data_IF_899518582585
#
_entry.id   IF_899518582585
#
_cell.length_a   1.000
_cell.length_b   1.000
_cell.length_c   1.000
_cell.angle_alpha   90.00
_cell.angle_beta   90.00
_cell.angle_gamma   90.00
#
_symmetry.space_group_name_H-M   'P 1'
#
loop_
_entity.id
_entity.type
_entity.pdbx_description
1 polymer ?
#
# COMPACT_ATOMS: atom_id res chain seq x y z
N UNK A 1 -0.01 8.22 20.30
CA UNK A 1 0.50 8.25 19.34
C UNK A 1 2.11 7.85 18.54
N UNK A 2 2.85 8.00 19.71
CA UNK A 2 4.46 8.31 19.31
C UNK A 2 4.67 6.63 18.84
N UNK A 3 3.84 5.44 18.79
CA UNK A 3 4.29 4.01 18.09
C UNK A 3 3.86 3.84 16.46
N UNK A 4 3.13 4.75 16.10
CA UNK A 4 2.30 4.52 14.89
C UNK A 4 3.21 4.78 13.47
N UNK A 5 3.38 6.31 13.72
CA UNK A 5 3.91 7.18 12.90
C UNK A 5 5.33 7.74 13.19
N UNK A 6 6.22 7.49 12.91
CA UNK A 6 7.30 7.72 13.25
C UNK A 6 8.13 8.39 12.15
N UNK A 7 8.90 9.81 12.69
CA UNK A 7 9.40 10.79 11.90
C UNK A 7 8.66 11.70 11.54
N UNK A 8 7.35 11.65 11.66
CA UNK A 8 5.99 13.00 11.01
C UNK A 8 5.82 14.00 11.96
N UNK A 9 6.34 14.27 12.87
CA UNK A 9 6.18 15.39 13.71
C UNK A 9 5.46 16.77 12.73
N UNK A 10 6.26 17.04 12.27
CA UNK A 10 5.36 18.19 10.92
C UNK A 10 3.99 18.04 10.67
N UNK A 11 3.62 16.87 9.81
CA UNK A 11 2.89 16.92 9.89
C UNK A 11 1.94 15.71 11.09
N UNK A 12 2.27 15.38 12.15
CA UNK A 12 0.92 15.15 13.39
C UNK A 12 0.77 16.60 14.04
N UNK A 13 1.69 17.44 13.95
CA UNK A 13 1.36 19.03 14.47
C UNK A 13 0.31 19.58 13.71
N UNK A 14 0.51 19.06 12.22
CA UNK A 14 -0.31 20.31 11.26
C UNK A 14 -1.57 19.47 11.58
N UNK A 15 -2.02 17.98 11.34
CA UNK A 15 -3.09 17.33 11.67
C UNK A 15 -3.93 17.51 13.21
N UNK A 16 -3.03 17.87 14.05
CA UNK A 16 -3.40 18.77 15.81
C UNK A 16 -4.25 19.59 15.17
N UNK A 17 -3.38 21.24 15.09
CA UNK A 17 -3.90 22.19 14.50
C UNK A 17 -5.41 21.97 13.76
N UNK A 18 -5.13 21.06 12.62
CA UNK A 18 -6.20 20.80 11.53
C UNK A 18 -7.39 20.10 12.08
N UNK A 19 -7.58 19.80 13.32
CA UNK A 19 -8.41 18.42 14.40
C UNK A 19 -9.18 19.68 15.39
N UNK A 20 -8.23 20.63 15.88
CA UNK A 20 -8.55 21.77 16.34
C UNK A 20 -9.96 22.54 16.16
N UNK A 21 -9.67 23.27 14.77
CA UNK A 21 -10.36 23.79 14.04
C UNK A 21 -10.78 23.05 12.33
N UNK A 22 -11.73 21.96 12.36
CA UNK A 22 -11.73 21.62 11.26
C UNK A 22 -12.04 22.35 10.11
N UNK A 23 -11.61 22.13 8.91
CA UNK A 23 -12.22 21.94 7.46
C UNK A 23 -13.09 20.86 7.32
N UNK A 24 -13.48 20.98 5.73
CA UNK A 24 -14.48 20.43 5.21
C UNK A 24 -13.78 19.45 4.52
N UNK A 25 -12.74 19.26 3.51
CA UNK A 25 -12.01 18.54 2.89
C UNK A 25 -10.03 19.06 2.83
N UNK A 26 -9.61 17.81 3.45
CA UNK A 26 -8.30 17.30 3.22
C UNK A 26 -7.37 16.36 2.59
N UNK A 27 -6.51 17.17 1.98
CA UNK A 27 -5.39 16.24 1.18
C UNK A 27 -4.07 15.93 1.96
N UNK A 28 -4.00 14.59 2.20
CA UNK A 28 -2.95 14.11 3.12
C UNK A 28 -1.76 13.58 2.06
N UNK A 29 -0.32 14.02 1.39
CA UNK A 29 0.45 13.72 0.58
C UNK A 29 1.76 13.16 1.36
N UNK A 30 1.54 11.99 1.03
CA UNK A 30 3.50 11.22 0.96
C UNK A 30 3.25 9.65 0.33
N UNK A 31 4.77 9.33 0.43
CA UNK A 31 5.12 8.12 0.00
C UNK A 31 4.36 7.00 0.67
N UNK A 32 3.65 5.79 -0.25
CA UNK A 32 3.37 4.80 1.09
C UNK A 32 4.41 4.36 1.49
N UNK A 33 3.73 3.39 2.94
CA UNK A 33 4.17 3.21 3.77
C UNK A 33 5.49 4.44 5.00
N UNK A 34 5.36 5.90 4.51
CA UNK A 34 5.68 6.52 5.78
C UNK A 34 4.53 6.71 7.31
N UNK A 35 3.60 6.15 7.09
CA UNK A 35 2.56 6.27 8.34
C UNK A 35 1.41 6.86 7.84
N UNK A 36 1.52 7.69 6.61
CA UNK A 36 0.41 8.49 6.47
C UNK A 36 -0.85 7.51 6.17
N UNK A 37 -1.17 6.67 5.94
CA UNK A 37 -2.56 5.41 6.60
C UNK A 37 -3.05 5.71 7.31
N UNK A 38 -1.91 4.93 8.59
CA UNK A 38 -2.06 5.47 10.12
C UNK A 38 -2.61 6.79 10.53
N UNK A 39 -1.69 7.27 10.33
CA UNK A 39 -1.97 9.07 10.18
C UNK A 39 -3.18 9.61 9.57
N UNK A 40 -3.86 9.06 8.62
CA UNK A 40 -5.45 9.20 8.53
C UNK A 40 -6.70 9.11 9.26
N UNK A 41 -6.48 7.45 9.55
CA UNK A 41 -7.07 7.14 10.99
C UNK A 41 -7.07 7.38 12.04
N UNK A 42 -5.75 8.19 12.50
CA UNK A 42 -5.49 9.28 13.89
C UNK A 42 -6.35 10.33 13.78
N UNK A 43 -5.98 10.85 12.52
CA UNK A 43 -7.33 12.31 12.19
C UNK A 43 -8.57 12.00 12.18
N UNK A 44 -8.59 10.92 11.59
CA UNK A 44 -10.47 10.75 11.98
C UNK A 44 -10.77 10.64 13.09
N UNK A 45 -9.85 10.22 14.06
CA UNK A 45 -10.37 9.64 15.78
C UNK A 45 -10.44 11.26 16.01
N UNK A 46 -9.85 12.17 15.71
CA UNK A 46 -9.33 13.00 16.07
C UNK A 46 -10.56 14.11 16.05
N UNK A 47 -11.17 13.89 14.35
CA UNK A 47 -12.56 14.81 13.83
C UNK A 47 -13.53 14.50 14.38
N UNK A 48 -13.52 13.21 15.00
CA UNK A 48 -14.95 12.56 15.78
C UNK A 48 -14.86 12.37 17.41
N UNK A 49 -13.87 12.99 17.81
CA UNK A 49 -13.57 13.46 19.19
C UNK A 49 -13.14 12.16 19.95
N UNK A 50 -12.88 10.64 19.46
CA UNK A 50 -12.77 9.96 19.96
C UNK A 50 -11.64 9.68 20.73
N UNK A 51 -10.25 10.06 20.48
CA UNK A 51 -9.05 10.09 20.86
C UNK A 51 -8.46 9.23 22.69
N UNK A 52 -9.48 10.31 23.08
CA UNK A 52 -9.51 9.50 24.73
C UNK A 52 -10.89 8.60 24.98
N UNK A 53 -11.65 8.02 24.35
CA UNK A 53 -12.66 6.75 23.49
C UNK A 53 -11.56 5.72 23.43
N UNK A 54 -11.44 4.80 24.64
CA UNK A 54 -10.61 3.68 23.75
C UNK A 54 -11.08 2.71 23.26
N UNK A 55 -12.89 2.50 23.38
CA UNK A 55 -13.48 1.67 22.37
C UNK A 55 -13.44 2.50 21.36
N UNK A 56 -13.55 3.58 21.13
CA UNK A 56 -14.09 4.38 19.87
C UNK A 56 -12.82 4.61 18.91
N UNK A 57 -11.79 4.88 19.88
CA UNK A 57 -10.22 5.03 18.89
C UNK A 57 -9.98 3.97 18.60
N UNK A 58 -9.80 2.17 18.75
CA UNK A 58 -9.93 1.07 18.46
C UNK A 58 -10.96 1.00 17.20
N UNK A 59 -11.92 1.22 17.35
CA UNK A 59 -13.09 1.16 16.58
C UNK A 59 -12.70 1.80 15.06
N UNK A 60 -11.68 2.93 15.27
CA UNK A 60 -11.43 3.82 13.60
C UNK A 60 -10.03 3.15 13.41
N UNK A 61 -9.46 3.10 13.91
CA UNK A 61 -7.89 1.78 13.73
C UNK A 61 -8.21 0.76 12.97
N UNK A 62 -9.14 0.11 13.62
CA UNK A 62 -9.53 -1.17 13.19
C UNK A 62 -10.93 -1.18 11.61
N UNK A 63 -11.03 0.29 11.16
CA UNK A 63 -11.48 0.52 9.72
C UNK A 63 -12.86 -0.12 10.11
N UNK A 64 -13.61 0.03 11.54
CA UNK A 64 -15.12 -0.18 11.69
C UNK A 64 -16.19 0.89 12.59
N UNK A 65 -15.57 2.04 12.71
CA UNK A 65 -16.62 2.87 13.46
C UNK A 65 -17.38 3.20 12.35
N UNK A 66 -18.42 3.07 12.90
CA UNK A 66 -19.48 3.56 11.95
C UNK A 66 -19.95 5.12 11.12
N UNK A 67 -19.00 6.01 11.54
CA UNK A 67 -19.01 7.68 11.26
C UNK A 67 -17.39 7.51 10.67
N UNK A 68 -16.65 6.80 11.12
CA UNK A 68 -15.31 6.54 9.46
C UNK A 68 -15.39 5.73 8.58
N UNK A 69 -15.43 6.11 7.25
CA UNK A 69 -15.81 5.15 6.59
C UNK A 69 -14.83 5.30 5.61
N UNK A 70 -13.89 4.28 5.59
CA UNK A 70 -12.49 4.06 4.21
C UNK A 70 -13.09 3.67 3.36
N UNK A 71 -12.79 4.29 1.85
CA UNK A 71 -12.81 3.68 0.43
C UNK A 71 -11.52 3.46 -0.03
N UNK A 72 -11.24 2.55 -0.91
CA UNK A 72 -10.27 2.11 -1.85
C UNK A 72 -10.95 1.72 -2.99
N UNK A 73 -9.93 1.56 -4.21
CA UNK A 73 -10.30 1.40 -5.45
C UNK A 73 -10.31 0.14 -5.26
N UNK A 74 -11.95 -0.36 -5.83
CA UNK A 74 -11.90 -1.99 -5.93
C UNK A 74 -11.01 -2.47 -7.68
N UNK A 75 -10.70 -1.51 -8.32
CA UNK A 75 -9.72 -2.06 -9.67
C UNK A 75 -8.30 -1.31 -9.84
N UNK A 76 -8.30 -0.90 -10.93
CA UNK A 76 -7.33 0.17 -11.37
C UNK A 76 -7.34 1.66 -10.76
N UNK A 77 -9.16 1.81 -10.78
CA UNK A 77 -9.38 3.00 -10.54
C UNK A 77 -10.79 2.93 -10.11
N UNK A 78 -10.96 4.03 -9.36
CA UNK A 78 -12.35 4.82 -8.72
C UNK A 78 -13.59 4.48 -9.88
N UNK A 79 -14.67 3.43 -9.92
CA UNK A 79 -15.51 3.66 -10.77
C UNK A 79 -16.63 4.55 -10.80
N UNK A 80 -16.79 5.63 -11.57
CA UNK A 80 -17.92 6.45 -11.18
C UNK A 80 -19.46 6.05 -10.79
N UNK A 81 -19.48 4.91 -11.47
CA UNK A 81 -20.95 4.39 -11.00
C UNK A 81 -21.05 3.03 -9.55
N UNK A 82 -20.28 2.28 -9.64
CA UNK A 82 -20.09 1.55 -8.34
C UNK A 82 -19.58 2.15 -7.35
N UNK A 83 -18.11 2.40 -7.43
CA UNK A 83 -18.03 3.40 -6.18
C UNK A 83 -18.24 4.54 -6.00
N UNK A 84 -18.37 5.75 -6.43
CA UNK A 84 -18.72 7.22 -6.33
C UNK A 84 -20.17 7.55 -6.35
N UNK A 85 -20.77 6.89 -7.35
CA UNK A 85 -22.05 7.05 -6.70
C UNK A 85 -23.38 6.48 -6.25
N UNK A 86 -22.78 5.30 -6.07
CA UNK A 86 -23.45 4.01 -5.30
C UNK A 86 -22.73 4.00 -4.02
N UNK A 87 -21.67 4.79 -3.50
CA UNK A 87 -21.13 4.64 -2.21
C UNK A 87 -20.75 5.41 -1.80
N UNK A 88 -20.04 6.45 -2.38
CA UNK A 88 -18.91 7.33 -1.65
C UNK A 88 -19.88 8.32 -1.35
N UNK A 89 -20.92 8.89 -2.71
CA UNK A 89 -21.63 10.24 -2.33
C UNK A 89 -23.08 10.02 -1.73
N UNK A 90 -23.52 8.91 -1.66
CA UNK A 90 -24.69 8.17 -0.80
C UNK A 90 -23.81 8.32 1.03
N UNK A 91 -22.67 7.70 1.19
CA UNK A 91 -22.31 7.81 2.31
C UNK A 91 -22.42 9.13 2.69
N UNK A 92 -21.38 9.92 1.90
CA UNK A 92 -21.15 11.41 2.27
C UNK A 92 -22.51 11.85 2.84
N UNK A 93 -23.79 12.02 2.02
CA UNK A 93 -25.11 12.55 2.51
C UNK A 93 -25.39 11.84 3.97
N UNK A 94 -25.32 11.08 4.54
CA UNK A 94 -25.84 10.37 5.92
C UNK A 94 -25.43 10.84 6.95
N UNK A 95 -26.28 11.75 7.62
CA UNK A 95 -25.57 11.75 8.86
C UNK A 95 -24.91 11.02 9.80
N UNK A 96 -23.84 11.72 10.71
CA UNK A 96 -23.26 10.90 11.24
C UNK A 96 -24.23 9.79 12.87
N UNK A 97 -24.00 8.52 13.24
CA UNK A 97 -24.31 8.23 13.85
C UNK A 97 -24.32 8.29 15.80
N UNK A 98 -23.33 8.10 15.91
CA UNK A 98 -22.06 8.24 16.98
C UNK A 98 -21.41 9.45 17.96
N UNK A 99 -21.40 10.06 16.40
CA UNK A 99 -20.43 11.10 16.64
C UNK A 99 -21.00 12.32 16.01
N UNK A 100 -19.97 13.89 16.81
CA UNK A 100 -20.88 14.87 16.10
C UNK A 100 -20.66 15.09 14.34
N UNK A 101 -19.23 14.47 13.75
CA UNK A 101 -18.99 14.45 12.75
C UNK A 101 -18.80 13.44 11.81
N UNK A 102 -18.87 13.27 10.82
CA UNK A 102 -19.01 11.49 9.55
C UNK A 102 -17.27 12.37 8.82
N UNK A 103 -16.57 10.88 8.89
CA UNK A 103 -15.12 11.34 8.59
C UNK A 103 -15.08 10.46 7.29
N UNK A 104 -15.08 10.63 5.75
CA UNK A 104 -14.93 9.56 5.03
C UNK A 104 -12.97 9.62 4.44
N UNK A 105 -12.40 8.33 4.40
CA UNK A 105 -11.08 9.03 4.03
C UNK A 105 -11.02 7.68 2.75
N UNK A 106 -10.74 8.57 1.69
CA UNK A 106 -10.41 7.94 0.34
C UNK A 106 -9.04 7.79 0.36
N UNK A 107 -8.39 6.73 0.26
CA UNK A 107 -7.02 5.68 -0.37
C UNK A 107 -7.05 5.97 -1.82
N UNK A 108 -5.79 6.07 -2.39
CA UNK A 108 -5.12 5.80 -3.45
C UNK A 108 -6.21 7.13 -4.34
N UNK A 109 -6.13 8.04 -3.90
CA UNK A 109 -6.99 9.21 -4.21
C UNK A 109 -6.52 9.95 -5.56
N UNK A 110 -5.65 9.58 -5.99
CA UNK A 110 -5.26 9.91 -7.56
C UNK A 110 -5.74 9.17 -8.79
N UNK A 111 -6.33 7.89 -8.16
CA UNK A 111 -7.74 7.11 -9.35
C UNK A 111 -8.66 7.52 -9.26
N UNK A 112 -9.01 8.50 -8.40
CA UNK A 112 -9.65 9.16 -8.92
C UNK A 112 -10.29 9.23 -10.26
N UNK A 113 -8.89 9.86 -11.00
CA UNK A 113 -9.00 10.42 -12.71
C UNK A 113 -9.50 9.43 -13.27
N UNK A 114 -9.68 8.03 -13.59
CA UNK A 114 -10.25 7.37 -14.08
C UNK A 114 -10.30 7.69 -15.32
N UNK A 115 -11.31 7.06 -16.21
CA UNK A 115 -11.10 7.27 -17.77
C UNK A 115 -11.79 8.79 -17.94
N UNK A 116 -11.29 9.86 -17.98
CA UNK A 116 -12.09 11.15 -18.70
C UNK A 116 -12.54 11.64 -17.56
N UNK A 117 -11.69 11.20 -16.28
CA UNK A 117 -12.07 11.88 -14.80
C UNK A 117 -13.21 12.13 -14.27
N UNK A 118 -13.94 11.35 -15.08
CA UNK A 118 -15.81 10.95 -14.03
C UNK A 118 -15.80 10.94 -13.21
N UNK A 119 -15.13 10.75 -12.54
CA UNK A 119 -15.10 10.22 -10.79
C UNK A 119 -14.45 11.23 -9.90
N UNK A 120 -13.66 11.84 -10.48
CA UNK A 120 -13.01 13.01 -9.86
C UNK A 120 -13.92 14.19 -10.20
N UNK A 121 -14.57 14.22 -11.46
CA UNK A 121 -15.67 15.28 -11.36
C UNK A 121 -17.22 14.91 -10.66
N UNK A 122 -17.34 13.62 -10.61
CA UNK A 122 -18.53 13.61 -9.92
C UNK A 122 -18.51 13.54 -7.89
N UNK A 123 -16.96 13.58 -7.45
CA UNK A 123 -16.69 14.51 -6.42
C UNK A 123 -16.81 15.74 -5.94
N UNK A 124 -16.47 16.62 -6.85
CA UNK A 124 -16.15 18.13 -7.32
C UNK A 124 -17.22 19.07 -6.38
N UNK A 125 -18.88 18.58 -6.59
CA UNK A 125 -19.74 19.10 -5.48
C UNK A 125 -19.72 18.43 -4.23
N UNK A 126 -19.05 17.60 -3.82
CA UNK A 126 -19.07 17.14 -2.36
C UNK A 126 -18.07 17.72 -1.56
N UNK A 127 -16.91 18.22 -2.59
CA UNK A 127 -15.62 19.00 -2.21
C UNK A 127 -15.76 20.61 -1.84
N UNK A 128 -16.69 21.05 -2.88
CA UNK A 128 -16.89 22.49 -2.38
C UNK A 128 -18.01 22.48 -1.25
N UNK A 129 -19.16 21.98 -1.48
CA UNK A 129 -20.09 22.03 -0.61
C UNK A 129 -20.58 20.63 0.68
N UNK A 130 -19.63 20.36 1.08
CA UNK A 130 -19.95 19.06 1.34
C UNK A 130 -21.40 19.06 2.88
N UNK A 131 -21.47 17.64 2.48
CA UNK A 131 -23.37 17.76 3.77
C UNK A 131 -22.19 18.52 5.14
N UNK A 132 -23.69 18.83 5.85
CA UNK A 132 -23.14 19.30 7.43
C UNK A 132 -22.87 18.13 8.22
N UNK A 133 -21.47 18.49 8.51
CA UNK A 133 -21.12 17.43 10.03
C UNK A 133 -19.97 16.62 9.12
N UNK A 134 -19.56 16.56 7.94
CA UNK A 134 -18.96 15.59 6.52
C UNK A 134 -17.94 16.45 6.55
N UNK A 135 -16.64 15.46 6.78
CA UNK A 135 -15.26 15.53 6.57
C UNK A 135 -14.79 14.44 5.13
N UNK A 136 -13.95 15.21 4.71
CA UNK A 136 -13.37 14.62 3.31
C UNK A 136 -12.12 14.43 3.59
N UNK A 137 -11.06 13.68 3.62
CA UNK A 137 -9.75 13.29 3.96
C UNK A 137 -9.45 12.12 2.61
N UNK A 138 -8.73 12.78 1.72
CA UNK A 138 -8.29 12.65 0.35
C UNK A 138 -6.78 11.88 0.80
N UNK A 139 -6.42 10.70 0.47
CA UNK A 139 -4.47 10.69 0.74
C UNK A 139 -4.37 9.58 -0.67
N UNK A 140 -2.81 10.38 -1.08
CA UNK A 140 -2.03 10.24 -2.13
C UNK A 140 -0.40 10.21 -2.36
N UNK A 141 0.12 9.26 -3.05
CA UNK A 141 1.82 9.40 -3.04
C UNK A 141 2.03 9.82 -4.75
N UNK A 142 0.27 10.59 -5.36
CA UNK A 142 1.16 11.10 -6.63
C UNK A 142 -0.29 12.14 -6.94
N UNK A 143 0.38 13.03 -6.17
CA UNK A 143 -0.74 14.45 -6.02
C UNK A 143 -0.68 15.49 -7.55
N UNK A 144 0.32 14.62 -8.32
CA UNK A 144 0.28 16.01 -9.49
C UNK A 144 -1.23 14.92 -10.09
N UNK A 145 -1.15 13.74 -10.19
CA UNK A 145 -2.14 13.24 -10.66
C UNK A 145 -3.59 13.04 -10.50
N UNK A 146 -3.96 13.92 -9.24
CA UNK A 146 -5.16 14.70 -8.69
C UNK A 146 -5.40 15.88 -9.82
N UNK A 147 -6.85 15.87 -10.30
CA UNK A 147 -7.78 16.92 -10.83
C UNK A 147 -7.09 18.91 -10.14
N UNK A 148 -6.71 19.52 -10.47
CA UNK A 148 -6.56 20.75 -9.86
C UNK A 148 -7.56 21.51 -9.29
N UNK A 149 -8.34 21.05 -9.79
CA UNK A 149 -10.08 21.15 -9.55
C UNK A 149 -9.88 20.82 -8.00
N UNK A 150 -9.69 19.28 -7.48
CA UNK A 150 -9.80 18.66 -6.38
C UNK A 150 -8.56 19.58 -5.19
N UNK A 151 -7.40 19.34 -5.78
CA UNK A 151 -6.04 20.25 -5.03
C UNK A 151 -6.31 21.66 -4.47
N UNK A 152 -7.11 21.95 -5.04
CA UNK A 152 -7.05 23.66 -4.70
C UNK A 152 -8.86 23.75 -3.86
N UNK A 153 -9.44 22.79 -3.47
CA UNK A 153 -10.24 22.80 -2.37
C UNK A 153 -10.11 21.82 -1.06
N UNK A 154 -8.76 21.01 -1.11
CA UNK A 154 -8.24 20.60 0.29
C UNK A 154 -7.18 21.21 0.81
N UNK A 155 -7.24 21.13 2.03
CA UNK A 155 -6.09 21.61 2.74
C UNK A 155 -5.29 20.76 2.85
N UNK A 156 -4.03 20.93 2.25
CA UNK A 156 -3.21 19.81 1.95
C UNK A 156 -2.14 19.87 2.80
N UNK A 157 -1.45 18.62 3.27
CA UNK A 157 -0.29 18.19 4.81
C UNK A 157 -0.07 17.11 3.58
N UNK A 158 1.63 17.39 3.93
CA UNK A 158 2.84 17.01 3.55
C UNK A 158 3.44 15.92 4.76
N UNK A 159 3.77 14.62 4.16
CA UNK A 159 4.66 13.52 4.85
C UNK A 159 5.91 13.61 4.56
N UNK A 160 6.43 13.86 4.80
CA UNK A 160 7.99 13.38 3.94
C UNK A 160 8.26 12.11 4.35
N UNK A 161 9.07 11.22 3.22
CA UNK A 161 10.02 10.09 3.26
C UNK A 161 10.42 9.93 5.02
N UNK A 162 10.40 8.59 5.65
CA UNK A 162 10.84 8.95 6.96
C UNK A 162 12.18 8.66 6.85
N UNK A 163 13.32 9.33 7.28
CA UNK A 163 14.51 9.38 7.40
C UNK A 163 15.25 7.94 7.54
N UNK A 164 16.41 7.54 6.70
CA UNK A 164 17.29 6.41 7.36
C UNK A 164 17.32 6.21 8.75
N UNK A 165 18.11 6.54 9.50
CA UNK A 165 18.15 6.83 10.66
C UNK A 165 16.87 6.81 11.13
N UNK A 166 16.07 7.11 11.25
CA UNK A 166 14.59 6.53 12.13
C UNK A 166 14.23 4.96 11.39
N UNK A 167 14.26 4.77 10.39
CA UNK A 167 13.89 3.39 9.60
C UNK A 167 15.11 2.55 10.70
N UNK A 168 16.07 2.58 10.76
CA UNK A 168 17.02 1.56 10.92
C UNK A 168 16.42 1.87 12.79
N UNK A 169 16.44 2.95 13.13
CA UNK A 169 16.41 2.71 14.59
C UNK A 169 15.40 1.84 15.49
N UNK A 170 14.13 1.98 14.31
CA UNK A 170 12.82 1.47 14.32
C UNK A 170 13.12 -0.18 14.31
N UNK A 171 14.16 -0.51 13.27
CA UNK A 171 14.28 -2.21 12.75
C UNK A 171 14.79 -2.64 13.49
N UNK A 172 16.34 -2.03 14.61
CA UNK A 172 17.16 -2.10 15.57
C UNK A 172 16.27 -2.57 16.42
N UNK A 173 15.07 -1.60 17.32
CA UNK A 173 14.24 -2.09 18.29
C UNK A 173 13.44 -3.39 18.06
N UNK A 174 13.08 -3.57 16.37
CA UNK A 174 12.76 -5.06 16.34
C UNK A 174 13.43 -6.25 16.36
N UNK A 175 14.40 -5.72 16.52
CA UNK A 175 15.39 -7.07 16.89
C UNK A 175 16.21 -7.14 15.50
N UNK A 176 16.73 -6.53 14.60
CA UNK A 176 17.34 -6.56 13.09
C UNK A 176 18.88 -6.36 13.61
N UNK A 177 18.89 -6.83 13.24
CA UNK A 177 20.69 -6.99 13.21
C UNK A 177 20.98 -5.49 13.23
N UNK A 178 21.95 -4.36 13.90
CA UNK A 178 22.73 -2.76 13.19
C UNK A 178 23.46 -3.22 11.29
N UNK A 179 24.07 -3.93 10.97
CA UNK A 179 24.28 -3.88 10.01
C UNK A 179 23.08 -3.96 8.87
N UNK A 180 22.12 -5.15 9.27
CA UNK A 180 21.11 -5.37 8.58
C UNK A 180 20.34 -4.01 8.42
N UNK A 181 20.00 -3.98 9.44
CA UNK A 181 19.17 -2.13 9.60
C UNK A 181 19.71 -1.42 8.59
N UNK A 182 20.88 -1.03 8.80
CA UNK A 182 21.62 0.08 7.84
C UNK A 182 21.05 -0.15 6.55
N UNK A 183 21.75 -1.40 6.21
CA UNK A 183 21.62 -1.48 4.63
C UNK A 183 20.16 -1.48 4.41
N UNK A 184 19.09 -2.66 4.73
CA UNK A 184 17.71 -2.32 4.90
C UNK A 184 17.33 -1.21 4.76
N UNK A 185 17.67 0.32 5.37
CA UNK A 185 16.93 1.32 5.77
C UNK A 185 17.07 1.98 4.68
N UNK A 186 18.76 2.07 3.67
CA UNK A 186 18.92 2.60 2.92
C UNK A 186 18.55 2.33 1.53
N UNK A 187 18.25 0.80 1.55
CA UNK A 187 17.05 0.24 0.10
C UNK A 187 15.80 0.85 0.39
N UNK A 188 15.30 0.88 1.67
CA UNK A 188 13.72 0.68 1.50
C UNK A 188 13.28 2.54 1.34
N UNK A 189 13.55 3.08 1.16
CA UNK A 189 13.29 4.73 0.81
C UNK A 189 12.32 5.38 1.47
N UNK A 190 12.73 5.01 3.08
CA UNK A 190 11.64 6.09 3.69
C UNK A 190 10.56 5.21 3.89
N UNK A 191 10.45 4.26 3.17
CA UNK A 191 8.90 3.29 3.79
C UNK A 191 8.85 2.42 4.83
N UNK A 192 8.73 2.23 6.15
CA UNK A 192 9.01 1.83 7.09
C UNK A 192 7.90 0.22 7.01
N UNK A 193 7.53 0.29 6.61
CA UNK A 193 6.44 -1.08 5.90
C UNK A 193 7.41 -2.18 4.90
N UNK A 194 8.01 -1.48 4.35
CA UNK A 194 9.09 -1.50 3.28
C UNK A 194 10.09 -2.23 4.16
N UNK A 195 10.95 -1.30 4.38
CA UNK A 195 12.28 -1.60 5.24
C UNK A 195 11.70 -2.69 5.92
N UNK A 196 10.51 -3.32 6.94
CA UNK A 196 10.24 -4.34 7.50
C UNK A 196 10.09 -5.88 6.71
N UNK A 197 9.53 -5.51 5.61
CA UNK A 197 9.77 -6.55 4.78
C UNK A 197 10.57 -7.23 4.33
N UNK A 198 11.83 -6.25 3.50
CA UNK A 198 12.66 -6.48 3.41
C UNK A 198 14.05 -6.81 4.53
N UNK A 199 13.58 -6.41 5.89
CA UNK A 199 14.57 -7.40 6.63
C UNK A 199 13.98 -8.67 7.30
N UNK A 200 12.87 -9.30 6.48
CA UNK A 200 12.17 -10.71 6.94
C UNK A 200 12.07 -11.72 5.50
N UNK A 201 10.55 -11.81 5.14
CA UNK A 201 10.17 -12.54 4.01
C UNK A 201 10.44 -12.15 3.12
N UNK A 202 10.71 -10.77 2.82
CA UNK A 202 11.28 -10.16 1.24
C UNK A 202 12.83 -10.17 0.77
N UNK A 203 13.29 -10.97 2.25
CA UNK A 203 15.03 -10.89 1.36
C UNK A 203 14.69 -12.28 1.20
N UNK A 204 14.19 -13.67 1.56
CA UNK A 204 13.79 -14.54 0.91
C UNK A 204 13.33 -14.89 -0.52
N UNK A 205 12.17 -14.08 -0.75
CA UNK A 205 11.29 -13.96 -1.69
C UNK A 205 12.55 -13.39 -3.23
N UNK A 206 12.96 -11.67 -2.85
CA UNK A 206 14.20 -11.36 -3.61
C UNK A 206 15.34 -12.36 -3.93
N UNK A 207 15.62 -13.18 -3.13
CA UNK A 207 16.70 -14.32 -3.64
C UNK A 207 16.05 -15.49 -4.64
N UNK A 208 14.84 -15.73 -4.22
CA UNK A 208 14.59 -16.79 -5.33
C UNK A 208 14.24 -15.99 -6.77
N UNK A 209 13.54 -14.41 -6.74
CA UNK A 209 13.18 -13.99 -8.16
C UNK A 209 14.75 -13.60 -8.60
N UNK A 210 15.32 -13.19 -8.56
CA UNK A 210 16.97 -12.91 -8.85
C UNK A 210 17.77 -14.00 -9.01
N UNK A 211 17.32 -15.13 -8.82
CA UNK A 211 17.87 -16.93 -9.02
C UNK A 211 16.97 -17.34 -10.76
N UNK A 212 15.97 -16.55 -11.11
CA UNK A 212 15.30 -16.90 -12.27
C UNK A 212 15.88 -16.55 -13.28
N UNK A 213 17.22 -15.43 -13.52
CA UNK A 213 17.54 -15.00 -14.89
C UNK A 213 18.19 -15.84 -15.18
N UNK A 214 19.13 -16.69 -14.12
CA UNK A 214 20.37 -17.38 -14.92
C UNK A 214 20.00 -19.06 -14.67
N UNK A 215 18.41 -19.46 -14.66
CA UNK A 215 17.33 -20.29 -15.11
C UNK A 215 16.62 -20.47 -16.40
N UNK A 216 16.86 -19.39 -16.91
CA UNK A 216 15.80 -19.23 -18.29
C UNK A 216 16.76 -20.06 -19.64
N UNK A 217 16.09 -20.54 -20.19
CA UNK A 217 16.76 -21.46 -21.36
C UNK A 217 16.03 -21.44 -22.67
N UNK A 218 14.71 -20.44 -22.42
CA UNK A 218 14.03 -19.96 -23.98
C UNK A 218 12.34 -20.85 -23.84
N UNK A 219 12.54 -22.53 -23.18
CA UNK A 219 11.30 -23.53 -23.00
C UNK A 219 10.38 -22.76 -22.46
N UNK A 220 9.29 -23.23 -22.86
CA UNK A 220 7.95 -22.63 -22.12
C UNK A 220 7.24 -23.35 -21.03
N UNK A 221 8.19 -24.54 -20.99
CA UNK A 221 7.93 -25.66 -19.61
C UNK A 221 8.61 -24.98 -18.78
N UNK A 222 10.30 -25.23 -18.66
CA UNK A 222 10.93 -24.33 -17.48
C UNK A 222 11.04 -22.88 -17.62
N UNK A 223 10.20 -21.83 -17.90
CA UNK A 223 9.67 -20.83 -17.45
C UNK A 223 8.32 -20.71 -16.57
N UNK A 224 7.11 -22.04 -17.03
CA UNK A 224 6.15 -22.50 -16.18
C UNK A 224 6.80 -23.11 -14.88
N UNK A 225 7.33 -23.61 -14.92
CA UNK A 225 8.17 -24.34 -13.58
C UNK A 225 8.93 -23.20 -12.92
N UNK A 226 9.39 -22.39 -12.94
CA UNK A 226 10.00 -21.03 -12.69
C UNK A 226 9.32 -20.49 -11.54
N UNK A 227 8.09 -20.01 -12.84
CA UNK A 227 6.76 -18.90 -12.34
C UNK A 227 5.99 -19.53 -11.37
N UNK A 228 5.73 -20.87 -11.50
CA UNK A 228 5.28 -21.78 -10.11
C UNK A 228 6.06 -21.64 -8.81
N UNK A 229 7.35 -21.47 -8.69
CA UNK A 229 7.88 -21.58 -7.88
C UNK A 229 8.26 -20.00 -7.34
N UNK A 230 8.47 -19.27 -8.25
CA UNK A 230 8.24 -17.88 -7.58
C UNK A 230 6.77 -17.31 -7.50
N UNK A 231 5.80 -17.91 -7.62
CA UNK A 231 4.19 -17.55 -7.00
C UNK A 231 4.50 -18.29 -5.99
N UNK A 232 4.75 -19.73 -5.27
CA UNK A 232 4.93 -19.90 -4.34
C UNK A 232 5.69 -19.10 -3.43
N UNK A 233 6.86 -18.56 -3.65
CA UNK A 233 7.44 -17.60 -2.69
C UNK A 233 7.02 -16.26 -2.39
N UNK A 234 5.45 -15.87 -3.43
CA UNK A 234 5.33 -15.25 -3.04
C UNK A 234 3.78 -15.47 -1.73
N UNK A 235 3.25 -16.72 -2.53
CA UNK A 235 2.58 -17.10 -1.26
C UNK A 235 3.30 -17.22 0.55
N UNK A 236 4.24 -17.35 0.47
CA UNK A 236 5.40 -17.89 1.51
C UNK A 236 5.47 -16.64 2.04
N UNK A 237 5.59 -15.39 1.19
CA UNK A 237 5.57 -14.00 1.84
C UNK A 237 4.41 -13.47 2.42
N UNK A 238 3.83 -13.64 1.53
CA UNK A 238 2.40 -13.31 2.42
C UNK A 238 1.96 -13.76 3.60
N UNK A 239 2.10 -15.19 3.84
CA UNK A 239 1.52 -15.52 4.56
C UNK A 239 1.76 -15.00 6.40
N UNK A 240 2.06 -14.49 6.33
CA UNK A 240 2.42 -13.49 7.91
C UNK A 240 1.19 -12.70 8.03
N UNK A 241 0.90 -12.09 6.81
CA UNK A 241 0.08 -10.86 6.43
C UNK A 241 -1.62 -11.77 7.20
N UNK A 242 -1.72 -12.78 6.48
CA UNK A 242 -3.20 -13.69 6.84
C UNK A 242 -2.69 -14.36 7.78
N UNK A 243 -1.55 -14.48 8.52
CA UNK A 243 -1.91 -15.02 10.08
C UNK A 243 -2.09 -13.54 10.78
N UNK A 244 -1.87 -12.96 10.73
CA UNK A 244 -2.14 -11.43 11.43
C UNK A 244 -3.68 -10.82 11.51
N UNK A 245 -3.55 -11.09 10.23
CA UNK A 245 -5.47 -10.84 9.64
C UNK A 245 -6.31 -12.12 10.61
N UNK A 246 -5.96 -13.37 10.55
CA UNK A 246 -6.84 -14.54 11.22
C UNK A 246 -6.53 -13.79 13.10
N UNK A 247 -5.42 -13.37 13.49
CA UNK A 247 -5.24 -13.05 14.69
C UNK A 247 -6.28 -11.65 15.20
N UNK A 248 -6.10 -11.17 14.55
CA UNK A 248 -7.27 -9.39 14.44
C UNK A 248 -8.84 -10.05 14.34
N UNK A 249 -9.21 -10.88 13.54
CA UNK A 249 -10.60 -10.95 13.58
C UNK A 249 -10.80 -11.88 14.58
N UNK A 250 -10.25 -12.74 15.40
CA UNK A 250 -9.91 -13.66 16.53
C UNK A 250 -10.12 -12.98 17.62
N UNK A 251 -9.36 -12.01 17.86
CA UNK A 251 -9.59 -10.81 18.76
C UNK A 251 -10.58 -10.17 18.95
N UNK A 252 -11.33 -9.35 17.57
CA UNK A 252 -11.96 -9.24 17.08
C UNK A 252 -13.59 -9.66 17.60
N UNK A 253 -13.66 -10.73 17.28
CA UNK A 253 -14.84 -11.39 17.98
C UNK A 253 -14.92 -11.79 19.14
N UNK A 254 -13.80 -11.94 19.75
CA UNK A 254 -14.23 -12.11 21.45
C UNK A 254 -14.18 -10.55 22.35
N UNK A 255 -14.21 -9.60 21.77
CA UNK A 255 -14.44 -8.16 22.31
C UNK A 255 -15.69 -8.09 21.91
N UNK A 256 -16.37 -8.46 20.61
CA UNK A 256 -17.83 -7.95 20.30
C UNK A 256 -18.49 -8.84 21.49
N UNK A 257 -18.16 -10.06 21.80
CA UNK A 257 -18.81 -11.20 22.60
C UNK A 257 -18.37 -10.21 24.12
N UNK A 258 -17.60 -10.57 24.70
CA UNK A 258 -17.41 -9.49 25.48
C UNK A 258 -18.18 -8.20 26.24
N UNK A 259 -17.96 -6.95 24.85
CA UNK A 259 -18.88 -6.29 25.34
C UNK A 259 -20.13 -6.57 25.21
N UNK A 260 -21.07 -7.56 24.41
CA UNK A 260 -22.54 -7.71 24.24
C UNK A 260 -23.11 -7.12 23.41
N UNK A 261 -22.27 -6.82 22.17
CA UNK A 261 -23.23 -6.61 20.95
C UNK A 261 -24.28 -8.06 20.41
N UNK A 262 -25.28 -7.09 19.90
CA UNK A 262 -25.82 -7.51 19.10
C UNK A 262 -25.15 -8.17 17.83
N UNK A 263 -25.59 -9.65 17.49
CA UNK A 263 -24.87 -10.66 16.76
C UNK A 263 -24.93 -9.80 15.61
N UNK A 264 -26.41 -9.71 15.02
CA UNK A 264 -26.09 -8.44 13.87
C UNK A 264 -25.10 -7.62 13.52
N UNK A 265 -24.89 -6.59 14.51
CA UNK A 265 -23.70 -5.84 14.09
C UNK A 265 -22.38 -6.20 14.01
N UNK A 266 -22.56 -7.37 15.21
CA UNK A 266 -20.79 -7.89 15.04
C UNK A 266 -20.42 -8.19 13.80
N UNK A 267 -21.66 -9.00 13.07
CA UNK A 267 -21.29 -9.71 11.76
C UNK A 267 -21.67 -8.53 11.01
N UNK A 268 -22.29 -7.35 10.77
CA UNK A 268 -21.51 -5.92 10.26
C UNK A 268 -20.61 -5.50 10.34
N UNK A 269 -19.55 -5.59 11.37
CA UNK A 269 -18.32 -4.82 11.49
C UNK A 269 -17.16 -5.99 10.48
N UNK A 270 -17.75 -7.31 11.25
CA UNK A 270 -17.05 -8.22 10.27
C UNK A 270 -16.51 -8.30 9.41
N UNK A 271 -17.77 -7.88 8.32
CA UNK A 271 -17.78 -7.77 7.07
C UNK A 271 -17.06 -6.51 6.45
N UNK A 272 -16.91 -5.93 7.22
CA UNK A 272 -16.11 -4.27 6.62
C UNK A 272 -14.20 -4.51 6.94
N UNK A 273 -14.63 -5.63 7.89
CA UNK A 273 -12.95 -6.13 8.67
C UNK A 273 -12.27 -7.22 7.44
N UNK A 274 -13.21 -7.97 7.13
CA UNK A 274 -12.84 -8.70 5.72
C UNK A 274 -12.82 -8.25 4.16
N UNK A 275 -13.90 -6.93 4.43
CA UNK A 275 -13.75 -6.67 2.89
C UNK A 275 -12.06 -6.11 3.00
N UNK A 276 -11.68 -5.29 3.87
CA UNK A 276 -10.24 -4.93 4.35
C UNK A 276 -9.13 -5.47 4.06
N UNK A 277 -9.49 -6.84 4.66
CA UNK A 277 -8.27 -7.55 4.69
C UNK A 277 -8.71 -8.44 3.36
N UNK A 278 -9.28 -8.24 2.54
CA UNK A 278 -9.39 -8.97 1.31
C UNK A 278 -8.54 -8.05 0.10
N UNK A 279 -8.45 -6.72 0.75
CA UNK A 279 -8.00 -5.48 -0.11
C UNK A 279 -6.47 -5.66 -0.14
N UNK A 280 -6.57 -5.58 1.23
CA UNK A 280 -4.76 -5.76 1.95
C UNK A 280 -4.29 -6.78 1.52
N UNK A 281 -4.80 -8.02 1.17
CA UNK A 281 -4.19 -9.89 1.01
C UNK A 281 -3.87 -9.13 -0.75
N UNK A 282 -4.95 -8.53 -1.45
CA UNK A 282 -4.67 -8.53 -3.03
C UNK A 282 -3.92 -7.37 -3.08
N UNK A 283 -3.13 -6.32 -2.18
CA UNK A 283 -2.68 -5.15 -2.95
C UNK A 283 -0.85 -5.96 -2.04
N UNK A 284 -0.98 -6.63 -1.02
CA UNK A 284 0.11 -7.39 -0.52
C UNK A 284 1.02 -8.54 -1.58
N UNK A 285 -0.09 -8.62 -2.36
CA UNK A 285 0.40 -9.83 -3.24
C UNK A 285 0.96 -9.30 -4.55
N UNK A 286 0.45 -8.08 -5.04
CA UNK A 286 0.92 -7.19 -5.51
C UNK A 286 2.06 -5.99 -5.55
N UNK A 287 2.19 -6.05 -4.45
CA UNK A 287 3.49 -5.26 -3.99
C UNK A 287 4.60 -6.51 -4.00
N UNK A 288 4.32 -7.65 -3.66
CA UNK A 288 5.15 -8.71 -3.57
C UNK A 288 5.91 -9.08 -5.04
N UNK A 289 4.72 -9.34 -5.79
CA UNK A 289 5.53 -9.85 -7.17
C UNK A 289 5.98 -8.22 -7.98
N UNK A 290 5.51 -7.18 -7.65
CA UNK A 290 6.23 -6.38 -8.06
C UNK A 290 8.08 -5.54 -7.23
N UNK A 291 7.89 -6.18 -5.73
CA UNK A 291 9.20 -6.52 -5.50
C UNK A 291 9.62 -7.53 -6.15
N UNK A 292 9.46 -8.70 -6.59
CA UNK A 292 9.97 -9.57 -6.78
C UNK A 292 11.05 -9.02 -8.39
N UNK A 293 9.87 -8.79 -9.19
CA UNK A 293 10.15 -8.64 -10.67
C UNK A 293 11.47 -7.76 -10.26
N UNK A 294 11.37 -6.29 -9.55
CA UNK A 294 12.71 -5.04 -9.55
C UNK A 294 13.98 -6.56 -8.85
N UNK A 295 13.40 -7.48 -8.41
CA UNK A 295 15.26 -8.26 -7.62
C UNK A 295 15.51 -9.07 -9.26
N UNK A 296 14.40 -9.04 -9.85
CA UNK A 296 14.78 -9.90 -11.23
C UNK A 296 15.66 -8.27 -12.11
N UNK A 297 15.13 -7.23 -12.14
CA UNK A 297 15.38 -6.43 -12.80
C UNK A 297 17.00 -6.32 -12.23
N UNK A 298 16.98 -6.01 -10.66
CA UNK A 298 18.54 -5.88 -10.14
C UNK A 298 19.66 -6.80 -11.17
N UNK A 299 19.33 -8.03 -11.67
CA UNK A 299 20.35 -8.87 -11.68
C UNK A 299 21.00 -8.40 -12.98
N UNK A 300 19.67 -7.75 -14.00
CA UNK A 300 20.16 -7.14 -15.60
C UNK A 300 21.21 -5.86 -15.20
N UNK A 301 19.96 -5.16 -14.11
CA UNK A 301 21.27 -3.67 -14.09
C UNK A 301 22.32 -3.81 -13.46
N UNK A 302 23.14 -4.60 -13.00
CA UNK A 302 24.02 -4.60 -12.41
C UNK A 302 25.07 -5.68 -13.54
N UNK A 303 24.51 -6.13 -14.47
CA UNK A 303 25.35 -6.17 -16.04
C UNK A 303 26.13 -4.94 -16.72
N UNK A 304 24.81 -3.61 -16.33
CA UNK A 304 25.16 -2.73 -17.10
C UNK A 304 25.84 -1.94 -16.25
N UNK A 305 25.78 -1.65 -15.05
CA UNK A 305 26.32 -0.95 -14.14
C UNK A 305 27.84 -1.06 -13.88
N UNK A 306 28.49 -2.04 -14.01
CA UNK A 306 29.94 -2.52 -14.25
C UNK A 306 30.43 -1.52 -14.33
N UNK A 307 32.08 -0.68 -13.70
CA UNK A 307 32.37 -1.39 -12.33
C UNK A 307 31.34 -0.18 -11.09
N UNK A 308 30.23 -0.41 -11.22
CA UNK A 308 29.65 0.31 -10.07
C UNK A 308 29.21 -1.08 -8.95
N UNK A 309 29.13 -0.62 -7.71
CA UNK A 309 28.95 -1.72 -6.70
C UNK A 309 27.35 -2.25 -6.98
N UNK A 310 27.63 -4.01 -7.46
CA UNK A 310 26.95 -4.65 -7.59
C UNK A 310 25.87 -4.88 -6.42
N UNK A 311 24.70 -4.78 -6.62
CA UNK A 311 23.48 -4.81 -6.29
C UNK A 311 23.29 -6.28 -5.44
N UNK A 312 23.88 -7.37 -6.28
CA UNK A 312 23.85 -8.76 -6.29
C UNK A 312 25.49 -9.47 -5.82
N UNK A 313 26.39 -8.86 -5.14
CA UNK A 313 27.63 -8.98 -5.35
C UNK A 313 28.06 -10.42 -4.80
N UNK A 314 27.09 -11.40 -4.37
CA UNK A 314 27.50 -12.62 -3.96
C UNK A 314 26.80 -13.69 -4.91
N UNK A 315 26.48 -13.02 -6.25
CA UNK A 315 25.66 -13.89 -7.52
C UNK A 315 26.89 -13.49 -8.69
N UNK A 316 27.23 -14.43 -9.31
CA UNK A 316 27.87 -13.97 -10.64
C UNK A 316 27.29 -13.58 -11.69
N UNK A 317 27.92 -12.52 -12.34
CA UNK A 317 26.98 -11.37 -13.62
C UNK A 317 26.61 -12.45 -14.45
N UNK A 318 25.44 -12.04 -15.01
CA UNK A 318 25.05 -12.90 -16.24
C UNK A 318 25.95 -12.93 -17.41
N UNK A 319 25.92 -13.23 -18.35
CA UNK A 319 26.60 -13.84 -19.82
C UNK A 319 25.46 -12.85 -20.43
N UNK A 320 24.94 -11.93 -20.84
CA UNK A 320 24.35 -11.27 -21.68
C UNK A 320 25.01 -9.81 -22.31
N UNK A 321 24.27 -9.65 -23.29
CA UNK A 321 24.71 -8.26 -23.94
C UNK A 321 24.51 -7.71 -23.16
N UNK A 322 24.96 -6.27 -23.20
CA UNK A 322 24.36 -4.48 -22.54
C UNK A 322 22.82 -4.28 -23.65
N UNK A 323 22.44 -4.39 -24.69
CA UNK A 323 21.15 -4.48 -25.42
C UNK A 323 19.96 -5.74 -24.32
N UNK A 324 20.47 -6.95 -24.29
CA UNK A 324 19.96 -7.52 -24.23
C UNK A 324 19.13 -7.17 -22.67
N UNK A 325 20.11 -6.79 -21.83
CA UNK A 325 19.94 -6.40 -20.41
C UNK A 325 19.06 -5.55 -20.38
N UNK A 326 19.33 -4.56 -21.37
CA UNK A 326 17.87 -3.36 -21.23
C UNK A 326 16.89 -3.23 -21.95
N UNK A 327 16.83 -4.32 -22.77
CA UNK A 327 15.39 -5.35 -22.83
C UNK A 327 14.94 -5.55 -21.93
N UNK A 328 15.53 -6.56 -21.04
CA UNK A 328 14.84 -7.67 -19.91
C UNK A 328 14.30 -6.30 -18.59
N UNK A 329 14.99 -5.00 -18.79
CA UNK A 329 14.78 -4.47 -17.79
C UNK A 329 13.17 -3.30 -18.34
N UNK A 330 13.19 -3.36 -19.91
CA UNK A 330 11.89 -2.74 -19.96
C UNK A 330 10.85 -4.22 -20.09
N UNK A 331 10.99 -4.91 -20.15
CA UNK A 331 9.94 -5.92 -19.77
C UNK A 331 9.94 -6.26 -18.49
N UNK A 332 10.31 -6.29 -17.38
CA UNK A 332 10.52 -5.79 -15.88
C UNK A 332 9.27 -4.79 -15.61
N UNK A 333 9.61 -3.69 -16.08
CA UNK A 333 9.20 -2.71 -16.39
C UNK A 333 7.30 -2.68 -16.40
N UNK A 334 7.30 -3.48 -17.64
CA UNK A 334 5.91 -3.80 -18.57
C UNK A 334 5.28 -4.76 -17.83
N UNK A 335 5.87 -5.80 -17.43
CA UNK A 335 5.40 -7.01 -15.95
C UNK A 335 4.74 -6.39 -14.88
N UNK A 336 5.49 -5.26 -14.17
CA UNK A 336 4.96 -4.53 -12.78
C UNK A 336 3.74 -3.71 -13.33
N UNK A 337 3.88 -3.09 -14.79
CA UNK A 337 2.26 -2.06 -14.34
C UNK A 337 1.21 -3.12 -15.33
N UNK A 338 1.90 -4.32 -15.62
CA UNK A 338 0.51 -5.49 -15.90
C UNK A 338 -0.39 -6.14 -14.53
N UNK A 339 0.70 -6.14 -13.44
CA UNK A 339 0.17 -6.73 -12.07
C UNK A 339 -0.29 -5.71 -11.34
N UNK A 340 -0.71 -4.50 -11.30
CA UNK A 340 -1.61 -3.43 -11.27
C UNK A 340 -2.83 -3.53 -11.75
N UNK A 341 -3.17 -4.32 -13.05
CA UNK A 341 -4.25 -4.35 -13.62
C UNK A 341 -4.93 -6.12 -13.48
N UNK A 342 -3.92 -7.19 -13.22
CA UNK A 342 -4.42 -7.74 -13.25
C UNK A 342 -3.43 -8.86 -12.50
N UNK A 343 -4.04 -9.22 -11.28
CA UNK A 343 -3.43 -10.21 -10.08
C UNK A 343 -2.98 -11.95 -10.90
N UNK A 344 -3.46 -12.11 -12.28
CA UNK A 344 -3.15 -13.68 -12.70
C UNK A 344 -1.26 -13.95 -12.95
N UNK A 345 -0.78 -13.95 -11.48
CA UNK A 345 0.92 -14.05 -11.07
C UNK A 345 1.21 -14.78 -12.24
N UNK A 346 1.04 -16.19 -11.83
CA UNK A 346 1.59 -17.23 -12.82
C UNK A 346 1.55 -17.16 -14.15
N UNK A 347 0.60 -16.39 -14.82
CA UNK A 347 0.58 -16.15 -16.43
C UNK A 347 1.63 -15.18 -16.75
N UNK A 348 1.45 -13.85 -15.96
CA UNK A 348 2.46 -13.12 -16.25
C UNK A 348 3.99 -13.20 -15.98
N UNK A 349 3.93 -14.06 -14.88
CA UNK A 349 5.17 -14.35 -14.94
C UNK A 349 6.44 -15.13 -15.66
N UNK A 350 5.02 -16.15 -16.18
CA UNK A 350 5.47 -17.08 -17.56
C UNK A 350 5.68 -15.95 -18.81
N UNK A 351 4.94 -14.76 -19.11
CA UNK A 351 5.40 -13.87 -20.18
C UNK A 351 6.58 -13.14 -20.03
N UNK A 352 6.57 -12.77 -18.40
CA UNK A 352 7.96 -12.28 -18.33
C UNK A 352 9.20 -13.01 -18.77
N UNK A 353 9.16 -14.23 -18.25
CA UNK A 353 10.36 -15.19 -18.40
C UNK A 353 10.70 -15.84 -19.79
N UNK A 354 9.24 -15.73 -20.41
CA UNK A 354 9.99 -15.85 -22.08
C UNK A 354 10.26 -14.84 -22.79
N UNK A 355 10.15 -13.49 -22.09
CA UNK A 355 10.88 -12.37 -22.50
C UNK A 355 11.96 -12.29 -22.45
N UNK A 356 12.64 -12.80 -21.09
CA UNK A 356 14.36 -12.90 -20.54
C UNK A 356 15.09 -13.37 -21.47
N UNK A 357 16.18 -12.87 -21.70
CA UNK A 357 17.58 -13.18 -22.72
C UNK A 357 17.77 -14.34 -21.71
N UNK A 358 17.86 -15.45 -22.62
CA UNK A 358 18.59 -16.59 -22.19
C UNK A 358 20.35 -16.61 -21.98
N UNK A 359 21.04 -16.72 -20.63
CA UNK A 359 22.42 -16.91 -20.36
C UNK A 359 22.95 -17.69 -21.46
N UNK A 360 23.94 -16.77 -22.17
CA UNK A 360 24.92 -16.88 -23.28
C UNK A 360 23.94 -16.59 -24.23
N UNK A 361 22.97 -16.32 -24.48
CA UNK A 361 22.52 -15.35 -25.63
C UNK A 361 23.46 -13.97 -26.22
N UNK A 362 24.01 -13.87 -27.13
CA UNK A 362 24.83 -12.83 -27.88
C UNK A 362 24.00 -11.36 -28.33
#
# INVERSE_FOLDING_TARGET
MDTLVVGQDRALAALQQAAARPGHAYLLVGPRGSGIEDAAREFAAMLIGVTDDERGHRLVLRSVHPDVVEFEPGAASYRVKDDVRERILPEAARAPIEADRKVLILFEAERLRGNQNESANAMLKTLEEPPDRTVVVLVTDAPDDLLPTIRSRCQRIDFDPIVDADVQAVLEREGVPAADAHAVAALAGGQLARARALAGPLAALRAVFASAPARVDGYGATAFAIAQELDSAVDAAAAAVEARQKEELAAFDEEMERLGYAERDSQRMRRLIDARHKRETRRTRIDLLTEGVTAIESVYRDTLAAPAPALNADRPALPVSPRAAAAALAAGHEAREAFLVNEKGVVRLVALLMTLPTPGSA
#
